data_IF_502879595228
#
_entry.id   IF_502879595228
#
_cell.length_a   1.000
_cell.length_b   1.000
_cell.length_c   1.000
_cell.angle_alpha   90.00
_cell.angle_beta   90.00
_cell.angle_gamma   90.00
#
_symmetry.space_group_name_H-M   'P 1'
#
loop_
_entity.id
_entity.type
_entity.pdbx_description
1 polymer ?
#
# COMPACT_ATOMS: atom_id res chain seq x y z
N UNK A 1 8.45 -39.55 53.28
CA UNK A 1 7.78 -39.01 52.87
C UNK A 1 7.37 -40.39 51.50
N UNK A 2 5.33 -40.58 51.61
CA UNK A 2 5.42 -41.81 50.82
C UNK A 2 5.72 -41.57 49.40
N UNK A 3 5.58 -43.01 48.84
CA UNK A 3 6.12 -43.18 47.17
C UNK A 3 4.86 -42.22 46.78
N UNK A 4 3.15 -42.22 46.94
CA UNK A 4 2.57 -41.10 46.52
C UNK A 4 2.69 -39.78 46.76
N UNK A 5 3.20 -39.58 47.53
CA UNK A 5 3.00 -38.13 47.85
C UNK A 5 4.60 -37.47 46.31
N UNK A 6 5.34 -38.03 46.09
CA UNK A 6 6.65 -38.36 45.04
C UNK A 6 5.96 -38.17 43.89
N UNK A 7 5.23 -39.06 43.41
CA UNK A 7 4.64 -39.34 42.13
C UNK A 7 3.51 -38.18 42.27
N UNK A 8 2.74 -37.44 42.74
CA UNK A 8 2.23 -36.06 42.79
C UNK A 8 2.49 -34.83 42.80
N UNK A 9 3.67 -34.86 43.40
CA UNK A 9 4.54 -33.49 43.24
C UNK A 9 5.27 -33.28 41.40
N UNK A 10 6.07 -34.98 41.44
CA UNK A 10 6.58 -35.18 39.70
C UNK A 10 5.64 -34.37 38.73
N UNK A 11 4.59 -35.05 38.93
CA UNK A 11 2.95 -34.35 37.98
C UNK A 11 3.13 -33.25 38.39
N UNK A 12 2.91 -32.66 39.38
CA UNK A 12 3.43 -31.38 39.21
C UNK A 12 3.86 -30.45 38.77
N UNK A 13 5.83 -31.21 39.17
CA UNK A 13 6.86 -30.55 38.54
C UNK A 13 6.76 -30.29 37.04
N UNK A 14 6.44 -31.40 35.65
CA UNK A 14 5.89 -31.41 34.81
C UNK A 14 5.09 -31.30 34.11
N UNK A 15 3.71 -30.36 34.82
CA UNK A 15 3.07 -29.51 34.37
C UNK A 15 3.65 -28.40 34.33
N UNK A 16 4.51 -27.72 34.86
CA UNK A 16 5.13 -25.88 34.90
C UNK A 16 5.12 -25.90 33.71
N UNK A 17 5.10 -24.82 32.49
CA UNK A 17 5.26 -24.56 31.44
C UNK A 17 6.52 -24.48 31.44
N UNK A 18 7.63 -24.78 30.75
CA UNK A 18 9.20 -24.12 30.49
C UNK A 18 8.57 -22.76 30.13
N UNK A 19 8.78 -22.13 30.96
CA UNK A 19 8.63 -20.42 30.71
C UNK A 19 10.14 -19.83 29.87
N UNK A 20 11.01 -20.76 29.57
CA UNK A 20 12.19 -20.24 29.12
C UNK A 20 11.94 -20.06 27.32
N UNK A 21 11.02 -20.58 26.94
CA UNK A 21 11.73 -20.84 25.49
C UNK A 21 9.85 -20.18 25.14
N UNK A 22 9.27 -19.74 25.90
CA UNK A 22 7.70 -19.15 25.69
C UNK A 22 7.89 -17.73 25.81
N UNK A 23 8.24 -16.93 26.02
CA UNK A 23 8.83 -15.79 26.09
C UNK A 23 9.70 -15.11 24.67
N UNK A 24 10.50 -15.99 24.52
CA UNK A 24 10.71 -15.45 23.05
C UNK A 24 10.60 -15.55 22.13
N UNK A 25 9.84 -16.90 22.03
CA UNK A 25 8.73 -17.61 20.67
C UNK A 25 7.30 -16.42 20.33
N UNK A 26 7.40 -15.88 21.33
CA UNK A 26 6.23 -15.12 21.55
C UNK A 26 6.32 -13.64 21.32
N UNK A 27 7.70 -13.03 21.59
CA UNK A 27 8.32 -11.86 21.37
C UNK A 27 8.46 -11.36 20.21
N UNK A 28 9.28 -12.70 19.37
CA UNK A 28 9.24 -12.58 17.88
C UNK A 28 8.13 -12.81 17.01
N UNK A 29 6.79 -13.47 17.76
CA UNK A 29 6.03 -13.42 17.15
C UNK A 29 5.17 -12.01 16.93
N UNK A 30 5.32 -11.45 18.01
CA UNK A 30 4.82 -9.72 18.12
C UNK A 30 5.39 -8.99 17.40
N UNK A 31 6.64 -9.27 17.28
CA UNK A 31 7.73 -8.50 16.77
C UNK A 31 7.52 -8.23 14.93
N UNK A 32 7.05 -9.79 14.60
CA UNK A 32 6.66 -10.15 13.51
C UNK A 32 5.46 -9.64 12.90
N UNK A 33 4.25 -9.76 13.91
CA UNK A 33 3.17 -9.75 13.01
C UNK A 33 3.14 -7.77 13.30
N UNK A 34 3.53 -7.46 14.06
CA UNK A 34 3.85 -5.43 13.94
C UNK A 34 4.32 -5.35 13.25
N UNK A 35 5.24 -5.79 12.41
CA UNK A 35 6.01 -5.07 11.40
C UNK A 35 5.10 -5.46 10.32
N UNK A 36 4.04 -6.60 10.03
CA UNK A 36 3.33 -6.85 8.78
C UNK A 36 2.36 -5.86 9.03
N UNK A 37 1.67 -5.46 10.17
CA UNK A 37 0.71 -4.69 10.02
C UNK A 37 0.75 -3.25 9.65
N UNK A 38 2.18 -2.74 10.25
CA UNK A 38 2.74 -1.54 9.85
C UNK A 38 3.38 -1.32 8.70
N UNK A 39 3.49 -2.36 7.75
CA UNK A 39 4.15 -2.13 6.31
C UNK A 39 3.02 -2.81 5.59
N UNK A 40 1.92 -3.17 5.89
CA UNK A 40 0.51 -3.41 5.02
C UNK A 40 -0.50 -2.25 5.60
N UNK A 41 -0.29 -1.15 5.88
CA UNK A 41 -0.82 0.23 6.98
C UNK A 41 0.01 1.05 5.50
N UNK A 42 1.13 0.78 5.74
CA UNK A 42 2.29 1.80 4.73
C UNK A 42 1.40 1.79 2.81
N UNK A 43 1.68 0.48 2.72
CA UNK A 43 1.18 -0.01 1.04
C UNK A 43 -0.34 0.27 1.08
N UNK A 44 -1.00 0.17 1.90
CA UNK A 44 -2.41 1.12 1.92
C UNK A 44 -2.25 2.71 1.19
N UNK A 45 -1.79 2.93 2.47
CA UNK A 45 -1.43 4.54 2.69
C UNK A 45 -0.89 4.88 0.78
N UNK A 46 0.13 4.46 0.62
CA UNK A 46 0.77 4.41 -0.46
C UNK A 46 -0.17 4.38 -1.63
N UNK A 47 -1.16 3.32 -2.07
CA UNK A 47 -2.31 2.82 -2.66
C UNK A 47 -3.34 4.44 -2.95
N UNK A 48 -3.81 4.84 -1.49
CA UNK A 48 -4.54 6.01 -1.55
C UNK A 48 -4.08 7.23 -1.99
N UNK A 49 -2.93 7.59 -1.71
CA UNK A 49 -1.58 8.83 -2.47
C UNK A 49 -1.44 8.48 -3.60
N UNK A 50 -1.39 7.33 -4.69
CA UNK A 50 -0.83 6.91 -5.46
C UNK A 50 -2.72 7.12 -6.99
N UNK A 51 -3.82 6.73 -5.98
CA UNK A 51 -4.87 7.05 -7.07
C UNK A 51 -5.18 8.70 -6.68
N UNK A 52 -4.63 9.18 -5.95
CA UNK A 52 -5.12 10.82 -5.43
C UNK A 52 -4.29 11.74 -6.51
N UNK A 53 -3.18 10.85 -7.40
CA UNK A 53 -1.85 11.59 -7.78
C UNK A 53 -3.01 11.75 -9.35
N UNK A 54 -2.81 10.56 -9.09
CA UNK A 54 -3.37 9.78 -10.67
C UNK A 54 -4.46 10.38 -10.96
N UNK A 55 -5.50 10.91 -9.91
CA UNK A 55 -6.53 11.31 -10.13
C UNK A 55 -6.55 12.73 -10.78
N UNK A 56 -5.69 13.77 -10.13
CA UNK A 56 -4.95 14.56 -10.25
C UNK A 56 -4.85 14.81 -11.60
N UNK A 57 -3.73 13.63 -12.40
CA UNK A 57 -2.79 13.82 -13.44
C UNK A 57 -4.30 13.93 -14.09
N UNK A 58 -5.30 12.98 -14.36
CA UNK A 58 -5.99 12.17 -15.22
C UNK A 58 -6.72 13.94 -15.78
N UNK A 59 -7.07 14.74 -14.28
CA UNK A 59 -7.99 15.38 -14.42
C UNK A 59 -7.71 17.05 -15.09
N UNK A 60 -6.33 16.84 -15.43
CA UNK A 60 -5.41 18.01 -16.06
C UNK A 60 -5.23 17.47 -17.26
N UNK A 61 -4.79 16.27 -17.91
CA UNK A 61 -4.62 15.88 -19.11
C UNK A 61 -6.04 15.92 -19.90
N UNK A 62 -7.31 15.53 -19.33
CA UNK A 62 -9.12 16.02 -19.72
C UNK A 62 -9.20 17.18 -19.46
N UNK A 63 -8.56 18.46 -19.16
CA UNK A 63 -8.95 19.57 -19.07
C UNK A 63 -10.29 19.44 -18.01
N UNK A 64 -10.64 18.82 -17.51
CA UNK A 64 -12.10 18.61 -16.29
C UNK A 64 -11.88 19.94 -15.34
N UNK A 65 -10.38 20.82 -14.96
CA UNK A 65 -10.76 21.83 -14.04
C UNK A 65 -9.87 22.75 -14.96
N UNK A 66 -10.94 23.34 -16.22
CA UNK A 66 -10.10 24.45 -16.71
C UNK A 66 -10.90 25.95 -15.70
N UNK A 67 -9.96 27.08 -16.13
CA UNK A 67 -10.82 28.18 -15.02
C UNK A 67 -11.27 28.82 -15.97
N UNK A 68 -12.62 29.48 -15.44
CA UNK A 68 -13.41 29.93 -16.15
C UNK A 68 -12.94 31.49 -16.57
N UNK A 69 -12.11 31.68 -16.06
CA UNK A 69 -11.53 33.24 -15.84
C UNK A 69 -10.29 33.70 -16.48
N UNK A 70 -9.44 32.58 -16.72
CA UNK A 70 -8.00 32.18 -17.31
C UNK A 70 -8.39 30.74 -18.39
N UNK A 71 -8.52 31.15 -19.46
CA UNK A 71 -8.71 30.05 -20.64
C UNK A 71 -7.30 29.30 -20.65
N UNK A 72 -5.87 29.59 -20.14
CA UNK A 72 -4.71 28.82 -19.78
C UNK A 72 -4.67 28.58 -18.55
N UNK A 73 -5.60 28.87 -17.57
CA UNK A 73 -5.52 28.78 -15.90
C UNK A 73 -6.09 27.67 -16.02
N UNK A 74 -5.81 26.85 -14.59
CA UNK A 74 -6.46 25.41 -13.93
C UNK A 74 -7.05 25.61 -12.94
N UNK A 75 -8.34 25.61 -12.68
CA UNK A 75 -8.93 25.59 -10.91
C UNK A 75 -7.96 24.47 -10.17
N UNK A 76 -7.49 24.95 -8.96
CA UNK A 76 -6.91 24.61 -7.62
C UNK A 76 -7.74 24.08 -7.23
N UNK A 77 -8.77 24.63 -6.70
CA UNK A 77 -9.96 24.66 -5.81
C UNK A 77 -10.72 23.13 -6.55
N UNK A 78 -11.22 22.83 -8.16
CA UNK A 78 -11.52 21.90 -8.84
C UNK A 78 -10.78 20.58 -8.64
N UNK A 79 -9.01 20.76 -8.56
CA UNK A 79 -8.09 19.87 -8.67
C UNK A 79 -8.05 18.82 -7.13
N UNK A 80 -8.78 19.17 -6.47
CA UNK A 80 -8.76 18.64 -4.78
C UNK A 80 -10.28 17.95 -4.31
N UNK A 81 -10.94 18.12 -5.67
CA UNK A 81 -12.08 17.49 -5.06
C UNK A 81 -13.06 16.91 -6.46
N UNK A 82 -11.65 16.98 -7.51
CA UNK A 82 -12.78 16.38 -8.99
C UNK A 82 -12.21 14.91 -8.92
N UNK A 83 -13.20 14.23 -9.17
CA UNK A 83 -13.18 12.84 -9.97
C UNK A 83 -12.93 12.62 -11.29
N UNK A 84 -12.06 12.19 -11.62
CA UNK A 84 -11.75 12.25 -13.18
C UNK A 84 -12.05 10.85 -13.52
N UNK A 85 -12.13 9.53 -12.95
CA UNK A 85 -12.86 8.45 -13.48
C UNK A 85 -13.78 8.13 -12.44
N UNK A 86 -15.06 6.97 -13.02
CA UNK A 86 -15.10 6.24 -12.50
C UNK A 86 -15.52 5.23 -11.18
N UNK A 87 -14.11 4.57 -11.57
CA UNK A 87 -13.69 4.14 -10.09
C UNK A 87 -12.35 4.50 -9.93
N UNK A 88 -12.04 4.23 -8.31
CA UNK A 88 -10.79 4.44 -7.64
C UNK A 88 -9.80 3.46 -8.24
N UNK A 89 -10.22 2.09 -8.46
CA UNK A 89 -9.28 1.07 -8.41
C UNK A 89 -8.72 1.45 -10.63
N UNK A 90 -9.05 1.76 -11.28
CA UNK A 90 -8.62 2.40 -12.60
C UNK A 90 -7.70 3.48 -12.21
N UNK A 91 -7.74 4.19 -11.46
CA UNK A 91 -6.82 5.36 -11.06
C UNK A 91 -5.72 4.07 -10.40
N UNK A 92 -5.52 3.31 -9.65
CA UNK A 92 -4.32 2.22 -8.92
C UNK A 92 -3.89 1.61 -9.43
N UNK A 93 -4.44 0.82 -10.60
CA UNK A 93 -4.23 0.12 -11.48
C UNK A 93 -3.39 0.73 -12.89
N UNK A 94 -3.79 1.79 -13.36
CA UNK A 94 -3.03 2.61 -14.09
C UNK A 94 -1.65 3.38 -13.69
N UNK A 95 -1.61 4.05 -12.57
CA UNK A 95 -0.13 4.28 -11.82
C UNK A 95 0.16 3.04 -11.09
N UNK A 96 -0.14 1.91 -10.88
CA UNK A 96 0.44 0.69 -11.12
C UNK A 96 1.40 -0.15 -12.19
N UNK A 97 0.62 0.04 -13.32
CA UNK A 97 1.23 -0.32 -14.62
C UNK A 97 1.74 0.60 -15.29
N UNK A 98 1.92 1.67 -14.88
CA UNK A 98 2.35 2.81 -16.16
C UNK A 98 3.24 3.96 -15.36
N UNK A 99 4.54 3.27 -14.79
CA UNK A 99 5.22 3.92 -13.92
C UNK A 99 6.55 4.43 -14.96
N UNK A 100 6.46 4.38 -16.07
CA UNK A 100 7.30 4.83 -16.63
C UNK A 100 6.56 6.34 -17.41
N UNK A 101 6.84 7.15 -18.16
CA UNK A 101 6.50 8.27 -18.86
C UNK A 101 6.23 7.76 -20.01
N UNK A 102 5.01 7.87 -21.13
CA UNK A 102 5.43 7.18 -22.08
C UNK A 102 6.05 8.45 -23.06
N UNK A 103 7.23 7.97 -23.74
CA UNK A 103 8.14 8.76 -24.64
C UNK A 103 7.58 9.14 -25.56
N UNK A 104 7.53 10.77 -25.44
CA UNK A 104 6.52 11.67 -26.59
C UNK A 104 7.44 11.28 -27.95
N UNK A 105 8.38 11.05 -28.14
CA UNK A 105 9.30 10.44 -29.87
C UNK A 105 8.95 9.01 -29.88
N UNK A 106 8.26 7.83 -29.02
CA UNK A 106 7.80 6.91 -29.59
C UNK A 106 7.21 6.30 -30.94
N UNK A 107 5.96 7.33 -30.93
CA UNK A 107 5.39 8.02 -32.12
C UNK A 107 6.48 7.84 -33.55
N UNK A 108 7.29 9.02 -33.59
CA UNK A 108 8.01 9.69 -34.33
C UNK A 108 9.81 8.88 -34.69
N UNK A 109 9.70 7.55 -33.78
CA UNK A 109 10.68 6.52 -34.29
C UNK A 109 10.21 5.90 -35.06
N UNK A 110 9.08 5.09 -35.26
CA UNK A 110 8.17 4.13 -36.12
C UNK A 110 8.19 4.80 -37.51
N UNK A 111 7.64 6.50 -37.51
CA UNK A 111 7.03 6.75 -38.41
C UNK A 111 8.31 7.29 -39.52
N UNK A 112 9.55 7.15 -39.33
CA UNK A 112 10.86 7.73 -39.60
C UNK A 112 11.82 6.41 -39.86
N UNK A 113 10.81 4.83 -40.48
CA UNK A 113 12.16 3.85 -40.63
C UNK A 113 11.86 4.27 -42.33
N UNK A 114 12.62 4.75 -43.28
CA UNK A 114 12.60 4.45 -44.38
C UNK A 114 12.71 2.69 -44.78
N UNK A 115 11.58 2.12 -45.98
CA UNK A 115 11.38 0.98 -46.40
C UNK A 115 12.46 0.74 -47.08
#
# INVERSE_FOLDING_TARGET
MSDAEGKILRIYDKSKPEDEDLYDTSNVNHLAWSLVALLAGLVVWLCIALVNAENQRYALISNKCADVVFKTGVDRQCLLTVHSRDHWWENLWYGITHVQPEDPNHKSRYARKPS
#
